data_IF_634534427145
#
_entry.id   IF_634534427145
#
_cell.length_a   1.000
_cell.length_b   1.000
_cell.length_c   1.000
_cell.angle_alpha   90.00
_cell.angle_beta   90.00
_cell.angle_gamma   90.00
#
_symmetry.space_group_name_H-M   'P 1'
#
loop_
_entity.id
_entity.type
_entity.pdbx_description
1 polymer ?
#
# COMPACT_ATOMS: atom_id res chain seq x y z
N UNK A 1 -26.78 -7.57 -6.31
CA UNK A 1 -25.50 -6.91 -6.99
C UNK A 1 -25.62 -5.22 -6.91
N UNK A 2 -24.48 -4.86 -5.61
CA UNK A 2 -24.22 -3.47 -4.98
C UNK A 2 -24.10 -2.33 -6.23
N UNK A 3 -24.39 -1.25 -6.84
CA UNK A 3 -24.45 -0.52 -7.38
C UNK A 3 -22.98 0.36 -7.57
N UNK A 4 -23.12 0.61 -6.28
CA UNK A 4 -21.72 1.83 -6.01
C UNK A 4 -20.39 1.24 -6.32
N UNK A 5 -20.50 -0.01 -5.34
CA UNK A 5 -19.55 -1.19 -5.41
C UNK A 5 -18.99 -0.87 -6.71
N UNK A 6 -20.02 -1.73 -7.72
CA UNK A 6 -19.48 -1.73 -9.08
C UNK A 6 -18.94 -0.91 -9.73
N UNK A 7 -20.06 0.53 -9.65
CA UNK A 7 -19.47 1.58 -10.21
C UNK A 7 -17.97 2.14 -9.59
N UNK A 8 -17.46 2.22 -8.64
CA UNK A 8 -15.87 2.16 -7.82
C UNK A 8 -15.45 0.83 -8.60
N UNK A 9 -15.35 0.19 -8.76
CA UNK A 9 -14.75 -1.27 -9.73
C UNK A 9 -14.51 -0.59 -11.17
N UNK A 10 -15.86 0.01 -11.61
CA UNK A 10 -15.39 0.60 -12.92
C UNK A 10 -14.86 1.89 -12.76
N UNK A 11 -14.66 2.52 -11.90
CA UNK A 11 -14.15 3.64 -11.82
C UNK A 11 -12.32 3.36 -11.58
N UNK A 12 -12.18 2.04 -10.91
CA UNK A 12 -11.02 1.53 -11.05
C UNK A 12 -10.03 0.77 -12.12
N UNK A 13 -11.14 0.75 -13.28
CA UNK A 13 -10.16 -0.28 -14.47
C UNK A 13 -9.29 0.38 -14.88
N UNK A 14 -8.22 -0.59 -15.04
CA UNK A 14 -6.91 0.02 -16.10
C UNK A 14 -7.06 -0.68 -17.44
N UNK A 15 -6.65 0.12 -18.96
CA UNK A 15 -7.05 -0.94 -20.00
C UNK A 15 -6.11 -1.45 -20.20
N UNK A 16 -5.12 -1.91 -19.83
CA UNK A 16 -4.04 -3.12 -19.95
C UNK A 16 -3.54 -3.41 -19.06
N UNK A 17 -3.37 -4.86 -19.14
CA UNK A 17 -2.20 -5.48 -18.22
C UNK A 17 -1.03 -5.13 -18.18
N UNK A 18 -0.13 -4.35 -16.98
CA UNK A 18 0.98 -3.90 -16.88
C UNK A 18 2.13 -5.28 -17.57
N UNK A 19 3.05 -4.86 -18.19
CA UNK A 19 4.30 -5.42 -18.62
C UNK A 19 5.12 -6.17 -18.01
N UNK A 20 5.30 -5.89 -16.77
CA UNK A 20 5.84 -6.61 -15.57
C UNK A 20 4.78 -6.95 -14.68
N UNK A 21 5.23 -8.04 -14.13
CA UNK A 21 4.01 -8.49 -13.18
C UNK A 21 3.69 -8.34 -11.78
N UNK A 22 4.23 -7.14 -11.64
CA UNK A 22 3.89 -5.92 -10.29
C UNK A 22 2.79 -4.73 -10.02
N UNK A 23 3.16 -5.35 -8.52
CA UNK A 23 1.84 -4.35 -7.56
C UNK A 23 2.69 -2.86 -8.11
N UNK A 24 3.51 -2.51 -8.23
CA UNK A 24 4.52 -0.79 -8.78
C UNK A 24 3.79 -0.89 -10.15
N UNK A 25 4.06 -1.61 -11.06
CA UNK A 25 3.67 -1.52 -12.52
C UNK A 25 2.14 -1.31 -13.28
N UNK A 26 1.28 -2.53 -11.91
CA UNK A 26 0.11 -2.10 -12.20
C UNK A 26 -0.43 -1.20 -11.25
N UNK A 27 0.24 -0.10 -10.36
CA UNK A 27 -0.09 0.92 -10.02
C UNK A 27 -0.03 2.05 -10.59
N UNK A 28 1.40 1.64 -11.67
CA UNK A 28 1.90 2.82 -12.70
C UNK A 28 0.90 2.94 -14.04
N UNK A 29 -0.26 1.75 -13.95
CA UNK A 29 -1.72 1.68 -14.95
C UNK A 29 -2.29 3.19 -14.54
N UNK A 30 -2.51 3.14 -13.46
CA UNK A 30 -3.89 4.06 -13.25
C UNK A 30 -3.47 5.72 -13.20
N UNK A 31 -4.63 5.62 -13.72
CA UNK A 31 -4.71 7.49 -13.43
C UNK A 31 -4.44 8.24 -12.58
N UNK A 32 -3.72 9.62 -12.25
CA UNK A 32 -3.56 10.75 -10.82
C UNK A 32 -4.63 10.58 -10.65
N UNK A 33 -5.82 10.53 -10.90
CA UNK A 33 -7.87 10.62 -10.20
C UNK A 33 -7.63 8.84 -9.50
N UNK A 34 -7.20 7.79 -10.01
CA UNK A 34 -8.02 7.20 -9.56
C UNK A 34 -6.60 6.96 -8.51
N UNK A 35 -5.38 7.08 -9.00
CA UNK A 35 -4.33 6.95 -7.27
C UNK A 35 -5.06 7.88 -6.36
N UNK A 36 -5.88 9.20 -6.77
CA UNK A 36 -6.31 9.78 -5.24
C UNK A 36 -7.55 8.93 -4.81
N UNK A 37 -8.22 8.23 -5.37
CA UNK A 37 -9.37 7.43 -4.66
C UNK A 37 -8.51 6.74 -3.64
N UNK A 38 -7.78 5.91 -3.76
CA UNK A 38 -6.94 4.77 -2.27
C UNK A 38 -6.33 6.28 -1.38
N UNK A 39 -5.49 7.17 -1.89
CA UNK A 39 -5.66 8.61 -0.61
C UNK A 39 -6.69 8.79 0.19
N UNK A 40 -7.94 8.68 -0.74
CA UNK A 40 -9.39 9.55 0.11
C UNK A 40 -9.57 8.64 0.67
N UNK A 41 -9.63 7.64 -0.12
CA UNK A 41 -10.64 6.15 1.01
C UNK A 41 -9.99 5.42 2.08
N UNK A 42 -8.63 5.46 2.24
CA UNK A 42 -7.29 4.99 3.19
C UNK A 42 -6.95 6.06 4.45
N UNK A 43 -7.60 7.13 3.99
CA UNK A 43 -6.63 8.60 4.75
C UNK A 43 -5.37 8.96 4.63
N UNK A 44 -4.81 8.49 3.43
CA UNK A 44 -3.39 8.06 3.82
C UNK A 44 -2.49 9.40 3.68
N UNK A 45 -1.45 9.64 4.09
CA UNK A 45 -0.62 10.87 4.15
C UNK A 45 0.40 11.12 2.79
N UNK A 46 0.30 10.70 2.13
CA UNK A 46 0.61 10.88 1.20
C UNK A 46 -0.22 12.09 -0.38
N UNK A 47 0.45 13.17 -0.06
CA UNK A 47 0.19 14.80 -0.85
C UNK A 47 -0.16 14.35 -1.66
N UNK A 48 -1.88 14.66 -2.56
CA UNK A 48 -1.88 14.47 -3.51
C UNK A 48 -1.61 15.54 -4.56
N UNK A 49 -0.79 16.36 -4.48
CA UNK A 49 0.20 17.34 -4.82
C UNK A 49 1.57 17.01 -5.62
N UNK A 50 1.78 15.95 -5.13
CA UNK A 50 2.97 14.82 -5.56
C UNK A 50 3.53 14.53 -6.93
N UNK A 51 4.72 14.19 -7.24
CA UNK A 51 4.65 13.38 -8.57
C UNK A 51 3.62 12.15 -9.03
N UNK A 52 3.41 11.70 -9.81
CA UNK A 52 2.74 10.09 -9.79
C UNK A 52 3.34 9.20 -9.43
N UNK A 53 4.76 9.33 -10.47
CA UNK A 53 5.79 8.42 -9.62
C UNK A 53 5.86 8.50 -7.81
N UNK A 54 6.30 9.03 -7.11
CA UNK A 54 6.52 9.48 -5.78
C UNK A 54 4.78 8.91 -5.28
N UNK A 55 3.82 9.22 -5.59
CA UNK A 55 2.21 8.83 -5.33
C UNK A 55 2.17 6.90 -5.10
N UNK A 56 2.88 6.88 -6.35
CA UNK A 56 3.09 5.10 -6.81
C UNK A 56 3.81 4.27 -6.11
N UNK A 57 4.79 5.15 -5.33
CA UNK A 57 6.29 4.58 -4.57
C UNK A 57 5.43 4.27 -3.36
N UNK A 58 4.91 5.69 -2.72
CA UNK A 58 3.90 5.37 -1.43
C UNK A 58 3.14 4.60 -1.28
N UNK A 59 2.11 4.39 -2.41
CA UNK A 59 1.27 3.74 -2.29
C UNK A 59 1.60 2.50 -2.25
N UNK A 60 2.49 1.49 -3.20
CA UNK A 60 2.70 0.51 -3.20
C UNK A 60 3.46 -0.15 -1.82
N UNK A 61 4.31 0.54 -1.31
CA UNK A 61 5.30 0.73 0.24
C UNK A 61 3.48 0.13 1.02
N UNK A 62 2.62 0.98 1.27
CA UNK A 62 1.60 1.21 1.92
C UNK A 62 0.60 -0.35 1.54
N UNK A 63 0.75 -0.38 0.30
CA UNK A 63 -0.66 -1.83 -0.24
C UNK A 63 0.46 -2.92 0.30
N UNK A 64 1.57 -2.69 -0.17
CA UNK A 64 2.33 -4.01 0.60
C UNK A 64 2.17 -4.78 2.04
N UNK A 65 2.27 -3.90 3.19
CA UNK A 65 2.04 -3.88 4.09
C UNK A 65 -0.16 -4.21 4.84
N UNK A 66 -0.44 -3.04 3.65
CA UNK A 66 -1.87 -3.54 4.33
C UNK A 66 -2.89 -5.07 3.76
N UNK A 67 -1.96 -5.28 2.85
CA UNK A 67 -2.07 -6.78 1.86
C UNK A 67 -2.09 -7.70 3.32
N UNK A 68 -1.58 -7.39 4.09
CA UNK A 68 -0.91 -8.89 5.15
C UNK A 68 -2.18 -8.69 6.16
N UNK A 69 -2.21 -7.32 6.63
CA UNK A 69 -3.36 -7.02 7.46
C UNK A 69 -4.59 -7.34 7.06
N UNK A 70 -4.66 -6.97 5.54
CA UNK A 70 -6.47 -7.53 5.51
C UNK A 70 -6.54 -9.08 5.33
N UNK A 71 -5.14 -10.13 4.59
CA UNK A 71 -5.29 -11.19 4.54
C UNK A 71 -5.55 -11.73 6.35
N UNK A 72 -4.82 -11.02 7.47
CA UNK A 72 -4.97 -12.06 8.51
C UNK A 72 -5.90 -11.96 9.41
N UNK A 73 -6.70 -10.44 9.22
CA UNK A 73 -7.79 -10.05 9.98
C UNK A 73 -9.10 -10.83 9.23
N UNK A 74 -9.37 -11.06 7.88
CA UNK A 74 -10.59 -11.57 7.37
C UNK A 74 -9.95 -12.48 6.08
N UNK A 75 -10.39 -13.91 7.20
CA UNK A 75 -10.41 -15.24 6.86
C UNK A 75 -11.02 -14.87 5.30
N UNK A 76 -12.36 -15.16 5.25
CA UNK A 76 -13.47 -14.72 3.97
C UNK A 76 -12.42 -14.22 3.22
N UNK A 77 -11.88 -13.16 3.21
CA UNK A 77 -11.30 -12.42 1.71
C UNK A 77 -10.10 -13.74 1.47
N UNK A 78 -9.43 -14.23 2.57
CA UNK A 78 -8.39 -14.95 2.23
C UNK A 78 -8.58 -16.17 1.65
N UNK A 79 -9.91 -16.32 1.86
CA UNK A 79 -10.32 -17.71 1.05
C UNK A 79 -11.12 -17.43 -0.14
N UNK A 80 -11.64 -16.47 -0.51
CA UNK A 80 -12.29 -16.02 -1.77
C UNK A 80 -11.16 -15.89 -2.14
N UNK A 81 -10.06 -14.47 -1.92
CA UNK A 81 -8.81 -14.99 -2.70
C UNK A 81 -8.00 -15.78 -3.21
N UNK A 82 -7.69 -16.63 -2.40
CA UNK A 82 -6.78 -18.54 -2.47
C UNK A 82 -7.70 -19.14 -3.66
N UNK A 83 -9.47 -19.36 -3.70
CA UNK A 83 -9.97 -20.41 -4.11
C UNK A 83 -10.37 -19.42 -5.59
N UNK A 84 -11.04 -18.29 -5.34
CA UNK A 84 -11.79 -17.62 -6.66
C UNK A 84 -10.60 -16.89 -7.71
N UNK A 85 -9.25 -16.66 -7.11
CA UNK A 85 -8.62 -15.78 -7.85
C UNK A 85 -7.66 -15.84 -7.93
N UNK A 86 -6.66 -16.79 -6.88
CA UNK A 86 -5.06 -17.28 -6.95
C UNK A 86 -5.29 -18.65 -7.74
N UNK A 87 -6.19 -19.73 -7.13
CA UNK A 87 -6.06 -21.30 -7.46
C UNK A 87 -6.64 -21.10 -8.88
N UNK A 88 -7.18 -20.71 -9.25
CA UNK A 88 -8.51 -20.79 -10.41
C UNK A 88 -8.27 -20.33 -11.88
N UNK A 89 -8.20 -21.29 -12.78
CA UNK A 89 -7.71 -21.68 -14.26
C UNK A 89 -8.31 -20.58 -15.07
N UNK A 90 -9.38 -19.56 -14.54
CA UNK A 90 -9.67 -18.76 -15.51
C UNK A 90 -9.99 -17.81 -14.95
N UNK A 91 -9.42 -16.19 -15.52
CA UNK A 91 -9.49 -14.80 -14.85
C UNK A 91 -10.95 -14.67 -14.79
N UNK A 92 -11.10 -14.23 -13.01
CA UNK A 92 -12.52 -13.71 -12.57
C UNK A 92 -13.32 -12.74 -13.32
N UNK A 93 -14.21 -12.60 -14.34
CA UNK A 93 -15.00 -11.44 -15.02
C UNK A 93 -15.71 -10.57 -13.60
N UNK A 94 -15.36 -9.44 -14.16
CA UNK A 94 -15.84 -8.28 -12.51
C UNK A 94 -16.62 -7.97 -13.40
N UNK A 95 -17.53 -7.87 -14.27
CA UNK A 95 -18.96 -7.55 -14.66
C UNK A 95 -20.34 -8.06 -15.36
N UNK A 96 -19.76 -10.10 -14.33
CA UNK A 96 -20.76 -10.98 -14.41
C UNK A 96 -21.93 -10.26 -13.90
N UNK A 97 -23.09 -10.22 -14.50
CA UNK A 97 -24.36 -10.30 -13.67
C UNK A 97 -24.39 -11.45 -12.75
N UNK A 98 -24.08 -12.50 -13.09
CA UNK A 98 -24.29 -13.42 -11.70
C UNK A 98 -23.69 -13.49 -10.57
N UNK A 99 -22.33 -11.74 -10.60
CA UNK A 99 -22.03 -11.66 -9.21
C UNK A 99 -22.93 -11.79 -8.10
N UNK A 100 -22.39 -12.23 -6.77
CA UNK A 100 -23.26 -11.97 -5.30
C UNK A 100 -22.84 -10.26 -5.17
N UNK A 101 -23.56 -9.94 -4.07
CA UNK A 101 -22.57 -8.58 -3.63
C UNK A 101 -21.77 -8.96 -2.46
N UNK A 102 -21.39 -9.87 -2.18
CA UNK A 102 -20.77 -10.23 -1.23
C UNK A 102 -19.21 -10.37 -1.63
N UNK A 103 -19.27 -10.91 -2.99
CA UNK A 103 -18.49 -11.41 -4.02
C UNK A 103 -17.72 -10.04 -4.66
N UNK A 104 -18.70 -9.04 -4.51
CA UNK A 104 -18.00 -8.32 -5.68
C UNK A 104 -17.51 -7.27 -4.38
N UNK A 105 -17.90 -6.78 -3.41
CA UNK A 105 -17.54 -6.39 -2.19
C UNK A 105 -15.92 -6.88 -2.15
N UNK A 106 -15.84 -8.26 -1.68
CA UNK A 106 -14.60 -8.65 -1.84
C UNK A 106 -13.51 -8.50 -2.76
N UNK A 107 -13.97 -8.30 -4.63
CA UNK A 107 -13.67 -7.89 -5.17
C UNK A 107 -13.00 -6.27 -5.21
N UNK A 108 -14.39 -5.55 -4.72
CA UNK A 108 -13.75 -4.21 -4.26
C UNK A 108 -12.56 -3.89 -3.31
N UNK A 109 -12.70 -5.01 -2.51
CA UNK A 109 -11.38 -4.78 -1.11
C UNK A 109 -10.39 -5.79 -1.77
N UNK A 110 -10.05 -6.42 -2.64
CA UNK A 110 -9.07 -7.02 -3.05
C UNK A 110 -7.95 -5.97 -4.25
N UNK A 111 -8.92 -5.02 -4.31
CA UNK A 111 -8.24 -3.68 -5.51
C UNK A 111 -7.60 -2.61 -4.87
N UNK A 112 -8.64 -2.33 -3.67
CA UNK A 112 -8.32 -1.46 -2.89
C UNK A 112 -7.11 -1.51 -2.06
N UNK A 113 -6.48 -2.45 -2.32
CA UNK A 113 -5.19 -3.08 -1.22
C UNK A 113 -4.30 -3.63 -2.13
N UNK A 114 -4.53 -3.89 -3.46
CA UNK A 114 -3.76 -4.08 -4.51
C UNK A 114 -2.97 -5.17 -4.99
N UNK A 115 -3.95 -6.70 -4.38
CA UNK A 115 -4.03 -7.82 -4.14
C UNK A 115 -4.69 -8.25 -5.46
N UNK A 116 -5.28 -7.77 -6.42
CA UNK A 116 -6.06 -7.60 -7.37
C UNK A 116 -6.11 -6.43 -8.36
N UNK A 117 -6.46 -6.60 -9.67
CA UNK A 117 -6.55 -5.03 -10.57
C UNK A 117 -7.44 -5.63 -11.38
N UNK A 118 -8.50 -4.46 -11.44
CA UNK A 118 -9.77 -4.79 -12.52
C UNK A 118 -8.87 -4.48 -14.07
N UNK A 119 -8.39 -5.31 -15.07
CA UNK A 119 -8.02 -5.10 -16.20
C UNK A 119 -9.22 -5.62 -17.78
N UNK A 120 -9.69 -4.19 -18.15
CA UNK A 120 -10.75 -5.07 -19.06
C UNK A 120 -11.77 -5.27 -18.34
N UNK A 121 -12.27 -5.34 -17.58
CA UNK A 121 -13.43 -6.07 -16.91
C UNK A 121 -12.92 -7.65 -16.18
N UNK A 122 -11.43 -8.00 -16.06
CA UNK A 122 -11.40 -9.14 -16.24
C UNK A 122 -10.20 -9.01 -14.76
N UNK A 123 -10.10 -9.99 -13.74
CA UNK A 123 -9.53 -9.64 -12.56
C UNK A 123 -7.83 -10.18 -12.61
N UNK A 124 -6.95 -9.39 -12.40
CA UNK A 124 -6.21 -9.46 -12.35
C UNK A 124 -5.02 -9.73 -11.65
N UNK A 125 -3.55 -10.40 -11.19
CA UNK A 125 -3.21 -10.33 -9.66
C UNK A 125 -1.74 -10.41 -10.34
N UNK A 126 -0.73 -9.69 -9.31
CA UNK A 126 0.46 -9.74 -9.76
C UNK A 126 1.10 -11.14 -9.16
N UNK A 127 2.39 -11.47 -9.94
CA UNK A 127 2.61 -12.65 -9.56
C UNK A 127 3.47 -12.77 -8.40
N UNK A 128 3.91 -11.55 -7.86
CA UNK A 128 4.65 -11.50 -6.39
C UNK A 128 3.71 -12.26 -5.40
N UNK A 129 1.89 -12.36 -6.09
CA UNK A 129 1.04 -12.19 -4.79
C UNK A 129 0.66 -14.03 -4.55
N UNK A 130 1.02 -14.50 -5.81
CA UNK A 130 0.40 -15.73 -6.35
C UNK A 130 1.35 -16.46 -5.83
N UNK A 131 2.82 -16.39 -5.77
CA UNK A 131 3.89 -17.26 -4.77
C UNK A 131 3.41 -16.95 -3.05
N UNK A 132 3.25 -15.57 -2.26
CA UNK A 132 3.17 -15.89 -1.24
C UNK A 132 1.78 -16.81 -0.87
N UNK A 133 0.68 -16.62 -1.07
CA UNK A 133 -0.30 -18.05 -0.66
C UNK A 133 -0.17 -19.29 -1.02
N UNK A 134 0.29 -19.45 -2.19
CA UNK A 134 1.07 -20.72 -2.54
C UNK A 134 1.69 -21.42 -1.46
N UNK A 135 2.53 -20.63 -0.70
CA UNK A 135 3.34 -21.31 0.52
C UNK A 135 2.96 -21.46 1.22
N UNK A 136 1.44 -20.62 2.08
CA UNK A 136 0.97 -21.01 3.22
C UNK A 136 -0.13 -22.76 3.19
N UNK A 137 -0.96 -22.52 2.40
CA UNK A 137 -1.74 -23.56 2.18
C UNK A 137 -1.51 -24.67 2.20
N UNK A 138 -0.11 -25.46 2.28
CA UNK A 138 0.89 -26.29 2.07
C UNK A 138 1.48 -27.17 2.85
N UNK A 139 0.89 -26.44 4.04
CA UNK A 139 1.89 -27.04 5.71
C UNK A 139 0.60 -27.59 6.07
N UNK A 140 -0.09 -29.10 5.25
CA UNK A 140 -0.88 -29.94 6.36
C UNK A 140 -1.01 -31.07 5.69
N UNK A 141 -0.11 -31.49 6.00
CA UNK A 141 0.01 -33.30 5.72
C UNK A 141 1.49 -34.29 5.89
N UNK A 142 2.10 -33.97 7.34
CA UNK A 142 3.39 -34.42 7.47
C UNK A 142 3.91 -35.18 9.19
N UNK A 143 3.02 -35.98 10.06
CA UNK A 143 3.29 -35.73 11.36
C UNK A 143 4.51 -36.94 11.33
N UNK A 144 5.15 -36.93 12.29
CA UNK A 144 6.36 -37.97 12.97
C UNK A 144 7.86 -38.20 11.98
N UNK A 145 8.81 -37.78 12.89
CA UNK A 145 9.01 -38.28 14.36
C UNK A 145 10.22 -36.72 14.77
N UNK A 146 10.20 -37.13 16.17
CA UNK A 146 11.76 -36.69 16.79
C UNK A 146 11.82 -37.37 17.70
N UNK A 147 13.14 -37.72 18.15
CA UNK A 147 13.84 -37.77 19.74
C UNK A 147 15.33 -37.47 19.26
N UNK A 148 15.74 -36.78 19.77
CA UNK A 148 16.57 -36.13 20.88
C UNK A 148 17.77 -36.99 21.40
N UNK A 149 19.18 -36.64 20.73
CA UNK A 149 20.27 -36.33 21.77
C UNK A 149 21.79 -36.47 21.28
N UNK A 150 22.75 -36.26 21.87
CA UNK A 150 23.36 -35.98 22.93
C UNK A 150 24.31 -34.84 22.92
N UNK A 151 24.96 -34.22 24.06
CA UNK A 151 26.06 -32.81 24.09
C UNK A 151 27.73 -33.60 24.83
N UNK A 152 28.75 -32.89 23.95
CA UNK A 152 29.48 -32.26 25.12
C UNK A 152 30.19 -31.25 24.79
N UNK A 153 30.92 -30.88 25.29
CA UNK A 153 32.23 -29.90 25.80
C UNK A 153 33.09 -29.63 24.91
N UNK A 154 33.70 -28.32 25.44
CA UNK A 154 34.96 -27.95 25.16
C UNK A 154 35.40 -26.70 24.53
N UNK A 155 36.32 -25.47 24.67
CA UNK A 155 37.10 -25.51 25.93
C UNK A 155 37.43 -23.45 25.54
N UNK A 156 37.23 -22.81 26.47
CA UNK A 156 37.67 -21.91 27.45
C UNK A 156 38.75 -21.42 27.78
N UNK A 157 39.14 -19.91 27.39
CA UNK A 157 40.20 -18.66 27.64
C UNK A 157 39.35 -17.51 27.42
N UNK A 158 39.19 -16.82 28.55
CA UNK A 158 39.88 -15.37 28.66
C UNK A 158 40.62 -14.26 27.68
N UNK A 159 40.14 -13.57 27.80
CA UNK A 159 40.15 -12.27 29.00
C UNK A 159 39.68 -11.14 28.77
N UNK A 160 39.84 -10.27 29.97
CA UNK A 160 38.90 -8.89 30.24
C UNK A 160 39.33 -7.88 29.15
N UNK A 161 38.99 -6.85 29.02
CA UNK A 161 38.64 -5.60 29.97
C UNK A 161 38.04 -4.38 29.79
N UNK A 162 37.19 -3.74 30.71
CA UNK A 162 36.71 -2.40 30.98
C UNK A 162 36.20 -1.47 29.56
N UNK A 163 35.32 -0.18 29.20
CA UNK A 163 34.99 0.52 30.16
C UNK A 163 33.73 1.21 30.46
N UNK A 164 33.47 1.82 31.19
CA UNK A 164 31.90 3.08 31.37
C UNK A 164 32.25 4.11 30.13
N UNK A 165 31.08 5.12 29.65
CA UNK A 165 30.32 5.90 30.60
C UNK A 165 28.95 6.54 29.35
N UNK A 166 27.82 6.83 30.06
CA UNK A 166 27.23 7.50 29.28
C UNK A 166 27.21 8.84 30.61
N UNK A 167 26.37 10.12 30.03
CA UNK A 167 25.18 11.27 30.86
C UNK A 167 24.94 11.89 29.68
N UNK A 168 23.67 12.42 30.27
CA UNK A 168 22.61 13.43 28.99
C UNK A 168 22.65 14.63 29.67
N UNK A 169 22.11 15.51 28.59
CA UNK A 169 21.90 16.55 29.22
C UNK A 169 21.23 17.72 28.30
N UNK A 170 19.84 18.41 28.61
CA UNK A 170 18.76 18.98 28.11
C UNK A 170 18.65 20.77 28.46
N UNK A 171 18.29 20.88 27.28
CA UNK A 171 17.51 22.69 27.28
C UNK A 171 17.77 23.17 25.94
N UNK A 172 17.27 24.59 25.49
CA UNK A 172 15.78 24.77 26.08
C UNK A 172 15.53 25.70 25.12
N UNK A 173 14.04 26.50 25.46
CA UNK A 173 13.72 27.81 24.55
C UNK A 173 13.55 27.87 23.22
N UNK A 174 12.34 27.42 22.70
CA UNK A 174 11.51 27.73 22.09
C UNK A 174 11.30 28.52 21.00
N UNK A 175 10.71 28.17 20.25
CA UNK A 175 9.58 29.06 19.19
C UNK A 175 8.49 28.54 18.68
N UNK A 176 7.71 28.18 19.71
CA UNK A 176 6.14 27.91 19.08
C UNK A 176 5.73 28.69 17.72
N UNK A 177 6.36 28.80 16.79
CA UNK A 177 6.17 29.44 15.80
C UNK A 177 4.53 28.45 15.24
N UNK A 178 3.76 29.27 15.50
CA UNK A 178 2.14 28.60 15.03
C UNK A 178 1.87 28.54 13.61
N UNK A 179 1.64 26.98 13.66
CA UNK A 179 1.56 26.71 11.74
C UNK A 179 0.61 27.53 11.55
N UNK A 180 -0.33 28.87 11.91
CA UNK A 180 -1.26 29.71 11.38
C UNK A 180 -0.19 30.92 11.39
N UNK A 181 0.93 31.14 11.59
CA UNK A 181 2.11 32.52 11.59
C UNK A 181 2.90 32.40 10.42
N UNK A 182 3.32 30.73 9.97
CA UNK A 182 4.07 30.10 8.84
C UNK A 182 3.16 30.31 7.62
N UNK A 183 1.63 30.08 8.23
CA UNK A 183 0.45 30.18 7.07
C UNK A 183 0.05 32.40 6.69
N UNK A 184 0.12 32.52 7.59
CA UNK A 184 -0.04 34.01 7.11
C UNK A 184 1.44 34.64 6.75
N UNK A 185 2.61 34.35 6.94
CA UNK A 185 3.52 35.08 6.20
C UNK A 185 3.93 34.43 4.97
N UNK A 186 3.27 32.97 4.79
CA UNK A 186 3.10 32.20 3.27
C UNK A 186 2.53 32.90 2.74
N UNK A 187 1.30 34.07 3.07
CA UNK A 187 0.03 34.41 2.37
C UNK A 187 0.39 35.89 2.26
N UNK A 188 1.24 36.87 3.29
CA UNK A 188 1.35 37.88 2.71
C UNK A 188 2.68 38.25 1.51
N UNK A 189 3.47 37.10 1.56
CA UNK A 189 4.62 37.15 0.87
C UNK A 189 4.05 36.57 -0.79
N UNK A 190 2.80 35.63 -0.92
CA UNK A 190 2.08 35.54 -2.21
C UNK A 190 1.76 37.04 -2.33
N UNK A 191 0.77 37.92 -1.91
CA UNK A 191 0.17 39.05 -2.00
C UNK A 191 1.36 40.01 -2.54
N UNK A 192 2.65 40.09 -1.17
CA UNK A 192 3.37 40.60 -2.02
C UNK A 192 3.87 40.89 -3.59
N UNK A 193 4.10 39.88 -3.95
CA UNK A 193 4.42 38.88 -5.46
C UNK A 193 3.47 39.44 -5.97
N UNK A 194 2.36 39.16 -6.29
CA UNK A 194 1.40 39.59 -6.87
C UNK A 194 1.09 41.04 -7.08
N UNK A 195 1.30 41.62 -6.25
CA UNK A 195 1.35 42.99 -6.31
C UNK A 195 2.85 43.92 -7.16
N UNK A 196 3.52 42.77 -6.86
CA UNK A 196 4.67 43.50 -7.60
C UNK A 196 4.87 43.13 -8.93
N UNK A 197 4.65 42.14 -9.53
CA UNK A 197 4.05 41.76 -10.56
C UNK A 197 3.16 42.36 -11.67
N UNK A 198 1.76 43.28 -11.13
CA UNK A 198 0.84 43.76 -11.17
C UNK A 198 1.55 45.37 -11.43
N UNK A 199 2.60 45.68 -10.86
CA UNK A 199 3.36 47.05 -11.14
C UNK A 199 4.02 46.98 -12.09
N UNK A 200 4.90 45.86 -12.34
CA UNK A 200 5.91 45.40 -13.77
C UNK A 200 5.10 45.43 -14.80
N UNK A 201 3.84 44.92 -14.90
CA UNK A 201 2.70 45.01 -16.04
C UNK A 201 2.01 46.60 -15.97
N UNK A 202 2.64 47.53 -15.50
CA UNK A 202 2.23 49.18 -15.82
C UNK A 202 3.40 49.88 -15.96
N UNK A 203 4.35 49.35 -16.45
CA UNK A 203 6.03 50.05 -16.69
C UNK A 203 6.34 49.49 -18.08
N UNK A 204 5.59 49.39 -19.38
CA UNK A 204 5.58 48.57 -21.00
C UNK A 204 4.54 49.52 -21.03
#
# INVERSE_FOLDING_TARGET
MNKQHLETVKQLEIKKAPEEQSTEAANNQYTKKQLTHFIEHHDLDIAKSWKKAEIVEALTEWMETAQKDVLESNSDLQSFYSESVVNTDKSMKVYDDTLSDDSLENILKLVEHGLAYNVDGQLWVPADKTAEVSTENNESSAQVDEPKKEASKKQRASNSQSKKTSPSASSSFGHADSIEDKKKARLEYLKLQAKRKKKGKKRK
#
